data_IF_861590492184
#
_entry.id   IF_861590492184
#
_cell.length_a   1.000
_cell.length_b   1.000
_cell.length_c   1.000
_cell.angle_alpha   90.00
_cell.angle_beta   90.00
_cell.angle_gamma   90.00
#
_symmetry.space_group_name_H-M   'P 1'
#
loop_
_entity.id
_entity.type
_entity.pdbx_description
1 polymer ?
#
# COMPACT_ATOMS: atom_id res chain seq x y z
N UNK A 1 -23.04 -2.85 4.51
CA UNK A 1 -23.24 -2.18 3.12
C UNK A 1 -21.61 -2.31 2.67
N UNK A 2 -21.46 -2.38 1.06
CA UNK A 2 -19.68 -2.50 0.85
C UNK A 2 -19.62 -0.97 0.22
N UNK A 3 -18.25 -0.52 0.40
CA UNK A 3 -18.12 1.14 -0.01
C UNK A 3 -16.88 0.55 -1.32
N UNK A 4 -17.55 -0.32 -1.96
CA UNK A 4 -16.39 -1.08 -3.53
C UNK A 4 -17.51 -0.19 -4.74
N UNK A 5 -17.37 -0.36 -5.69
CA UNK A 5 -17.57 -0.06 -7.01
C UNK A 5 -17.07 1.28 -7.37
N UNK A 6 -18.07 1.83 -7.65
CA UNK A 6 -17.62 3.44 -7.86
C UNK A 6 -16.92 3.98 -6.99
N UNK A 7 -16.52 3.57 -5.79
CA UNK A 7 -15.83 4.35 -4.76
C UNK A 7 -14.10 3.61 -4.99
N UNK A 8 -14.36 2.80 -5.35
CA UNK A 8 -12.48 2.15 -6.24
C UNK A 8 -12.47 2.22 -7.62
N UNK A 9 -11.30 2.42 -7.71
CA UNK A 9 -10.41 3.45 -9.06
C UNK A 9 -9.50 2.61 -9.38
N UNK A 10 -9.26 2.11 -10.75
CA UNK A 10 -7.78 1.86 -11.15
C UNK A 10 -7.41 3.29 -11.66
N UNK A 11 -6.21 3.65 -10.92
CA UNK A 11 -5.58 4.63 -11.34
C UNK A 11 -4.23 4.08 -12.01
N UNK A 12 -3.35 5.26 -12.47
CA UNK A 12 -1.77 4.59 -12.39
C UNK A 12 -1.27 5.47 -11.25
N UNK A 13 -0.06 5.00 -10.70
CA UNK A 13 1.09 5.12 -10.18
C UNK A 13 2.61 5.15 -10.64
N UNK A 14 3.40 6.36 -9.72
CA UNK A 14 4.47 6.22 -10.49
C UNK A 14 5.38 6.20 -8.89
N UNK A 15 6.09 5.34 -9.37
CA UNK A 15 6.93 5.05 -7.88
C UNK A 15 8.03 5.20 -8.30
N UNK A 16 9.12 6.46 -7.58
CA UNK A 16 10.61 6.01 -7.69
C UNK A 16 11.39 5.38 -6.50
N UNK A 17 12.26 4.63 -7.21
CA UNK A 17 13.32 4.04 -5.95
C UNK A 17 14.25 4.77 -6.17
N UNK A 18 15.19 5.60 -5.45
CA UNK A 18 16.98 6.43 -5.50
C UNK A 18 17.85 5.43 -4.39
N UNK A 19 18.60 5.91 -4.44
CA UNK A 19 19.42 5.95 -3.44
C UNK A 19 19.24 7.01 -2.39
N UNK A 20 20.38 7.00 -1.29
CA UNK A 20 20.00 7.65 0.16
C UNK A 20 20.66 9.35 -0.10
N UNK A 21 21.38 9.45 -1.29
CA UNK A 21 22.13 10.85 -1.59
C UNK A 21 21.18 11.67 -3.00
N UNK A 22 20.29 11.19 -3.44
CA UNK A 22 19.56 11.55 -4.29
C UNK A 22 18.70 13.11 -3.95
N UNK A 23 19.09 14.18 -5.02
CA UNK A 23 17.87 15.37 -4.85
C UNK A 23 16.39 15.00 -4.82
N UNK A 24 15.74 14.56 -4.03
CA UNK A 24 13.85 13.85 -3.95
C UNK A 24 13.21 15.21 -4.46
N UNK A 25 13.90 16.36 -3.81
CA UNK A 25 13.08 17.55 -4.04
C UNK A 25 13.24 17.84 -5.30
N UNK A 26 14.22 17.91 -5.65
CA UNK A 26 14.97 18.51 -7.75
C UNK A 26 13.93 17.23 -8.59
N UNK A 27 14.11 16.17 -7.88
CA UNK A 27 13.35 15.24 -8.68
C UNK A 27 11.77 15.46 -9.13
N UNK A 28 11.28 15.37 -8.20
CA UNK A 28 9.89 16.25 -7.87
C UNK A 28 9.19 17.09 -8.49
N UNK A 29 10.19 18.15 -8.36
CA UNK A 29 9.69 19.51 -9.35
C UNK A 29 9.97 19.02 -10.25
N UNK A 30 11.22 18.51 -11.43
CA UNK A 30 11.04 18.13 -12.49
C UNK A 30 9.57 17.21 -13.02
N UNK A 31 9.09 15.97 -12.12
CA UNK A 31 8.49 15.11 -12.53
C UNK A 31 6.86 15.98 -12.44
N UNK A 32 6.87 16.92 -11.82
CA UNK A 32 5.75 17.95 -11.62
C UNK A 32 5.98 18.78 -12.65
N UNK A 33 7.04 19.58 -13.09
CA UNK A 33 6.84 19.94 -14.49
C UNK A 33 6.45 19.75 -15.48
N UNK A 34 6.78 17.88 -16.61
CA UNK A 34 6.28 17.39 -17.05
C UNK A 34 5.36 17.35 -17.07
N UNK A 35 4.62 16.40 -15.88
CA UNK A 35 3.38 16.52 -15.81
C UNK A 35 2.72 17.90 -16.07
N UNK A 36 3.07 19.14 -15.62
CA UNK A 36 2.02 19.98 -16.10
C UNK A 36 2.63 20.35 -17.69
N UNK A 37 3.27 19.98 -18.21
CA UNK A 37 3.94 20.22 -19.31
C UNK A 37 2.69 18.96 -20.25
N UNK A 38 2.30 18.36 -19.97
CA UNK A 38 1.63 17.26 -19.80
C UNK A 38 0.37 17.44 -19.81
N UNK A 39 -0.27 18.35 -19.38
CA UNK A 39 -1.34 18.75 -18.73
C UNK A 39 -2.35 17.59 -17.63
N UNK A 40 -1.14 16.97 -17.16
CA UNK A 40 -1.31 16.31 -16.10
C UNK A 40 -0.98 16.93 -14.82
N UNK A 41 -1.60 16.87 -13.13
CA UNK A 41 -1.74 16.46 -12.60
C UNK A 41 -0.93 15.61 -11.71
N UNK A 42 0.19 15.67 -10.43
CA UNK A 42 0.80 14.47 -9.99
C UNK A 42 0.07 14.40 -8.17
N UNK A 43 -0.16 13.54 -7.65
CA UNK A 43 -0.28 13.91 -6.45
C UNK A 43 0.39 12.97 -5.26
N UNK A 44 0.74 13.09 -3.98
CA UNK A 44 1.45 12.40 -2.89
C UNK A 44 0.05 11.15 -2.58
N UNK A 45 0.72 9.94 -2.86
CA UNK A 45 0.09 8.83 -2.36
C UNK A 45 1.08 8.14 -1.69
N UNK A 46 0.49 7.30 -0.33
CA UNK A 46 1.02 6.29 0.51
C UNK A 46 1.70 5.14 -0.10
N UNK A 47 2.50 4.95 -0.12
CA UNK A 47 3.46 3.42 -0.51
C UNK A 47 2.73 2.06 -0.85
N UNK A 48 1.66 2.27 0.42
CA UNK A 48 0.79 0.95 0.63
C UNK A 48 -0.64 0.71 -0.50
N UNK A 49 -0.69 1.86 -1.34
CA UNK A 49 -1.28 1.43 -2.81
C UNK A 49 -0.67 0.50 -3.53
N UNK A 50 0.75 0.36 -3.56
CA UNK A 50 1.46 -0.16 -4.81
C UNK A 50 1.41 -1.61 -4.66
N UNK A 51 1.05 -2.50 -5.03
CA UNK A 51 1.55 -4.18 -5.07
C UNK A 51 2.19 -4.52 -4.23
N UNK A 52 1.97 -5.77 -3.13
CA UNK A 52 3.15 -6.05 -2.11
C UNK A 52 3.90 -6.43 -2.84
N UNK A 53 3.57 -7.55 -4.40
CA UNK A 53 5.21 -8.06 -4.47
C UNK A 53 6.16 -6.96 -4.94
N UNK A 54 5.49 -5.73 -5.56
CA UNK A 54 6.31 -4.19 -5.64
C UNK A 54 7.29 -3.89 -4.11
N UNK A 55 6.54 -4.04 -3.26
CA UNK A 55 7.24 -3.51 -2.01
C UNK A 55 7.83 -4.68 -0.94
N UNK A 56 7.76 -5.80 -1.61
CA UNK A 56 8.26 -6.91 -1.14
C UNK A 56 10.18 -6.72 -1.33
N UNK A 57 10.30 -6.06 -3.03
CA UNK A 57 11.26 -5.93 -3.37
C UNK A 57 11.84 -4.68 -3.30
N UNK A 58 11.32 -3.40 -3.14
CA UNK A 58 11.60 -1.98 -3.29
C UNK A 58 11.04 -1.24 -1.97
N UNK A 59 11.31 -0.32 -1.46
CA UNK A 59 10.88 0.79 -0.62
C UNK A 59 11.22 1.92 -1.32
N UNK A 60 9.81 2.18 -1.87
CA UNK A 60 10.00 3.15 -3.04
C UNK A 60 10.12 4.67 -2.50
N UNK A 61 10.94 5.72 -2.24
CA UNK A 61 11.13 7.13 -1.75
C UNK A 61 10.34 8.01 -2.13
N UNK A 62 9.45 7.91 -3.54
CA UNK A 62 8.84 8.75 -3.65
C UNK A 62 7.28 7.85 -4.64
N UNK A 63 6.82 7.96 -4.41
CA UNK A 63 5.27 7.93 -4.45
C UNK A 63 3.96 8.50 -4.91
N UNK A 64 3.91 8.48 -6.32
CA UNK A 64 2.70 9.70 -7.02
C UNK A 64 1.72 9.21 -7.71
N UNK A 65 0.79 9.39 -7.38
CA UNK A 65 -0.96 9.05 -8.51
C UNK A 65 -1.39 10.20 -9.76
N UNK A 66 -1.35 9.41 -10.66
CA UNK A 66 -1.85 10.28 -12.07
C UNK A 66 -3.44 10.66 -11.57
N UNK A 67 -4.03 11.17 -12.66
CA UNK A 67 -5.08 11.72 -12.79
C UNK A 67 -5.48 10.40 -13.53
N UNK A 68 -7.14 10.11 -13.08
CA UNK A 68 -8.31 9.18 -13.35
C UNK A 68 -8.64 9.40 -14.93
N UNK A 69 -8.14 8.80 -15.88
CA UNK A 69 -8.38 8.60 -16.75
C UNK A 69 -6.90 8.30 -17.79
N UNK A 70 -5.60 8.53 -16.67
CA UNK A 70 -4.13 8.70 -17.62
C UNK A 70 -3.82 7.07 -17.88
N UNK A 71 -3.51 6.82 -18.51
CA UNK A 71 -2.70 5.77 -18.69
C UNK A 71 -1.07 5.45 -18.72
N UNK A 72 -0.52 3.92 -18.49
CA UNK A 72 0.90 3.80 -17.68
C UNK A 72 1.42 4.15 -19.51
N UNK A 73 1.02 4.36 -20.52
CA UNK A 73 1.74 4.66 -21.53
C UNK A 73 2.28 6.44 -21.43
N UNK A 74 1.14 7.00 -20.86
CA UNK A 74 0.99 8.87 -20.52
C UNK A 74 2.55 8.73 -19.39
N UNK A 75 2.23 7.95 -18.49
CA UNK A 75 3.29 8.19 -17.06
C UNK A 75 4.53 7.74 -17.55
N UNK A 76 4.54 6.83 -18.89
CA UNK A 76 5.89 5.90 -19.03
C UNK A 76 6.61 7.24 -19.76
N UNK A 77 6.02 8.09 -20.69
CA UNK A 77 6.18 9.65 -21.11
C UNK A 77 6.95 10.55 -20.19
N UNK A 78 6.25 10.64 -19.20
CA UNK A 78 6.71 11.54 -18.09
C UNK A 78 8.34 11.61 -17.55
N UNK A 79 8.34 9.88 -17.15
CA UNK A 79 10.02 9.89 -16.65
C UNK A 79 10.35 10.00 -18.14
N UNK A 80 10.19 9.70 -19.34
CA UNK A 80 11.11 10.00 -20.57
C UNK A 80 12.00 9.14 -20.67
N UNK A 81 12.90 9.11 -21.70
CA UNK A 81 13.94 8.22 -21.79
C UNK A 81 14.99 8.83 -20.85
N UNK A 82 15.08 7.36 -19.48
CA UNK A 82 16.34 7.29 -18.41
C UNK A 82 17.24 8.74 -18.43
N UNK A 83 17.86 8.68 -19.42
CA UNK A 83 19.28 9.99 -19.53
C UNK A 83 19.07 10.97 -19.42
N UNK A 84 17.44 11.58 -19.38
CA UNK A 84 17.48 12.87 -19.39
C UNK A 84 16.68 13.33 -17.51
N UNK A 85 16.13 12.60 -17.19
CA UNK A 85 16.17 12.31 -15.78
C UNK A 85 17.39 12.24 -14.80
N UNK A 86 17.96 11.29 -15.36
CA UNK A 86 19.64 11.13 -14.55
C UNK A 86 20.59 12.21 -14.78
N UNK A 87 20.17 13.49 -15.44
CA UNK A 87 21.00 15.03 -15.14
C UNK A 87 20.95 15.78 -14.27
N UNK A 88 20.04 15.24 -12.66
CA UNK A 88 19.15 15.84 -11.76
C UNK A 88 19.35 15.09 -10.65
N UNK A 89 19.78 13.37 -11.02
CA UNK A 89 20.64 12.24 -10.14
C UNK A 89 21.73 12.50 -10.23
N UNK A 90 22.38 12.89 -9.34
CA UNK A 90 24.13 12.84 -9.64
C UNK A 90 24.27 11.75 -9.29
N UNK A 91 23.24 10.74 -9.08
CA UNK A 91 23.81 9.41 -9.02
C UNK A 91 22.89 8.68 -10.25
N UNK A 92 23.08 7.71 -11.57
CA UNK A 92 22.76 7.27 -12.51
C UNK A 92 21.73 5.92 -12.24
N UNK A 93 21.38 6.19 -10.54
CA UNK A 93 20.85 4.55 -10.33
C UNK A 93 19.10 4.95 -9.74
N UNK A 94 18.70 6.25 -10.34
CA UNK A 94 16.74 6.38 -10.41
C UNK A 94 16.23 4.97 -10.48
N UNK A 95 15.46 4.51 -9.88
CA UNK A 95 14.71 3.25 -10.74
C UNK A 95 13.43 3.60 -11.07
N UNK A 96 12.29 4.01 -12.37
CA UNK A 96 11.25 3.96 -11.73
C UNK A 96 9.81 2.68 -12.24
N UNK A 97 8.47 3.11 -11.60
CA UNK A 97 8.00 2.01 -11.54
C UNK A 97 6.71 2.56 -11.86
N UNK A 98 6.15 2.04 -13.03
CA UNK A 98 5.15 2.63 -13.40
C UNK A 98 3.66 1.24 -13.33
N UNK A 99 2.93 1.68 -12.55
CA UNK A 99 1.84 0.32 -11.97
C UNK A 99 0.67 0.53 -12.22
N UNK A 100 -0.90 -0.04 -12.51
CA UNK A 100 -2.01 0.22 -12.05
C UNK A 100 -2.12 -0.79 -10.42
N UNK A 101 -2.80 0.38 -9.87
CA UNK A 101 -3.54 0.44 -8.94
C UNK A 101 -4.64 0.24 -8.13
N UNK A 102 -5.30 -0.20 -7.60
CA UNK A 102 -6.36 0.30 -6.92
C UNK A 102 -6.35 1.23 -5.71
N UNK A 103 -7.58 2.36 -5.76
CA UNK A 103 -7.57 3.32 -4.85
C UNK A 103 -9.47 3.39 -4.40
N UNK A 104 -9.22 3.27 -3.25
CA UNK A 104 -10.74 4.74 -2.51
C UNK A 104 -10.25 5.93 -3.11
N UNK A 105 -11.43 6.12 -3.74
CA UNK A 105 -11.92 7.65 -4.25
C UNK A 105 -13.33 8.17 -3.33
N UNK A 106 -12.92 8.24 -2.03
CA UNK A 106 -14.05 8.55 -1.33
C UNK A 106 -14.34 9.75 -1.05
N UNK A 107 -15.73 10.66 -0.98
CA UNK A 107 -16.29 11.63 -0.28
C UNK A 107 -17.32 11.73 0.94
N UNK A 108 -17.10 12.11 2.02
CA UNK A 108 -17.87 11.89 2.86
C UNK A 108 -18.29 13.37 3.04
N UNK A 109 -19.32 13.65 3.18
CA UNK A 109 -20.19 14.37 3.25
C UNK A 109 -21.61 14.53 4.63
N UNK A 110 -21.33 15.97 5.15
CA UNK A 110 -21.94 16.02 6.10
C UNK A 110 -22.29 17.60 6.02
N UNK A 111 -23.86 17.61 6.60
CA UNK A 111 -24.94 18.86 6.45
C UNK A 111 -24.46 19.54 8.42
N UNK A 112 -23.49 20.42 8.39
CA UNK A 112 -23.39 21.51 9.55
C UNK A 112 -23.56 22.62 9.57
N UNK A 113 -24.17 23.02 10.74
CA UNK A 113 -24.02 24.82 10.70
C UNK A 113 -22.77 25.63 10.61
N UNK A 114 -21.65 24.76 10.91
CA UNK A 114 -20.35 25.70 10.94
C UNK A 114 -19.17 24.17 10.43
N UNK A 115 -19.22 24.07 9.32
CA UNK A 115 -18.54 23.20 9.14
C UNK A 115 -16.92 23.16 8.84
N UNK A 116 -15.97 24.11 9.84
CA UNK A 116 -15.58 25.28 10.08
C UNK A 116 -14.77 24.28 11.28
N UNK A 117 -16.15 24.71 12.05
CA UNK A 117 -15.82 24.04 13.35
C UNK A 117 -15.71 22.55 13.49
N UNK A 118 -16.46 22.27 12.23
CA UNK A 118 -16.81 20.81 12.47
C UNK A 118 -15.14 19.64 12.18
N UNK A 119 -14.46 20.71 11.08
CA UNK A 119 -12.86 20.28 10.62
C UNK A 119 -12.30 20.49 11.95
N UNK A 120 -12.08 21.35 12.61
CA UNK A 120 -10.99 21.92 13.46
C UNK A 120 -11.42 20.85 14.93
N UNK A 121 -12.53 20.66 15.37
CA UNK A 121 -13.24 19.45 16.22
C UNK A 121 -12.35 18.26 16.21
N UNK A 122 -12.62 17.49 14.69
CA UNK A 122 -11.99 16.68 13.88
C UNK A 122 -10.51 16.38 14.00
N UNK A 123 -10.06 17.59 13.64
CA UNK A 123 -8.70 17.70 13.46
C UNK A 123 -8.26 17.69 14.79
N UNK A 124 -8.51 18.29 16.18
CA UNK A 124 -8.03 18.09 17.70
C UNK A 124 -8.41 16.80 18.08
N UNK A 125 -9.27 16.12 17.75
CA UNK A 125 -9.44 14.81 18.02
C UNK A 125 -8.63 13.46 17.77
N UNK A 126 -8.25 14.20 16.28
CA UNK A 126 -7.41 12.99 15.83
C UNK A 126 -7.77 12.18 14.88
N UNK A 127 -9.04 11.64 14.84
CA UNK A 127 -9.92 10.51 15.14
C UNK A 127 -9.86 9.83 13.37
N UNK A 128 -10.00 10.99 12.28
CA UNK A 128 -9.95 11.24 11.08
C UNK A 128 -8.95 10.82 10.60
N UNK A 129 -7.63 11.26 10.87
CA UNK A 129 -6.27 11.32 10.39
C UNK A 129 -5.55 9.92 11.02
N UNK A 130 -6.01 9.26 12.29
CA UNK A 130 -5.43 7.94 12.73
C UNK A 130 -6.49 7.14 11.76
N UNK A 131 -7.69 6.93 11.34
CA UNK A 131 -8.13 6.12 10.41
C UNK A 131 -7.54 6.30 9.08
N UNK A 132 -7.54 7.34 8.46
CA UNK A 132 -7.32 6.98 7.21
C UNK A 132 -6.27 7.94 6.73
N UNK A 133 -5.10 8.44 7.28
CA UNK A 133 -3.78 9.62 7.70
C UNK A 133 -4.36 10.84 6.47
N UNK A 134 -3.80 10.79 5.56
CA UNK A 134 -3.98 12.26 4.68
C UNK A 134 -5.34 12.12 4.04
N UNK A 135 -5.79 13.20 3.91
CA UNK A 135 -7.21 13.46 3.91
C UNK A 135 -7.35 15.30 3.40
N UNK A 136 -8.49 15.74 2.73
CA UNK A 136 -8.65 17.20 2.49
C UNK A 136 -10.22 17.28 3.03
N UNK A 137 -10.03 18.75 3.63
CA UNK A 137 -11.77 18.79 3.32
C UNK A 137 -11.89 20.17 3.15
N UNK A 138 -13.17 20.15 2.04
CA UNK A 138 -13.69 21.11 1.56
C UNK A 138 -15.33 21.98 2.57
N UNK A 139 -15.09 23.06 2.17
CA UNK A 139 -16.10 24.16 2.68
C UNK A 139 -17.25 24.63 1.78
N UNK A 140 -18.43 23.98 2.12
CA UNK A 140 -19.64 24.85 1.04
C UNK A 140 -20.79 25.37 1.87
N UNK A 141 -21.87 25.91 1.84
CA UNK A 141 -22.86 26.78 2.40
C UNK A 141 -23.29 25.44 3.30
N UNK A 142 -23.12 25.50 4.72
CA UNK A 142 -23.48 24.51 5.35
C UNK A 142 -23.33 22.86 5.41
N UNK A 143 -21.99 22.66 4.48
CA UNK A 143 -21.96 20.86 4.14
C UNK A 143 -20.37 21.42 4.38
N UNK A 144 -19.56 20.14 5.31
CA UNK A 144 -18.66 19.90 5.04
C UNK A 144 -18.52 18.69 4.26
N UNK A 145 -17.39 18.37 3.42
CA UNK A 145 -16.99 16.94 2.78
C UNK A 145 -15.33 17.06 3.22
N UNK A 146 -15.32 15.78 3.12
CA UNK A 146 -14.29 15.21 3.67
C UNK A 146 -13.65 14.19 2.35
N UNK A 147 -12.24 14.08 1.46
CA UNK A 147 -12.05 13.69 0.23
C UNK A 147 -10.92 12.84 0.37
N UNK A 148 -11.00 11.72 0.35
CA UNK A 148 -10.04 10.61 1.00
C UNK A 148 -9.73 10.06 -0.63
N UNK A 149 -8.32 10.35 -0.83
CA UNK A 149 -7.94 9.11 -2.03
C UNK A 149 -6.75 8.44 -1.54
N UNK A 150 -6.34 7.12 -1.30
CA UNK A 150 -5.47 6.52 -0.38
C UNK A 150 -5.78 4.69 -0.87
N UNK A 151 -5.13 4.12 0.05
CA UNK A 151 -5.30 2.79 0.09
C UNK A 151 -6.68 1.66 0.44
N UNK A 152 -6.67 0.60 -0.35
CA UNK A 152 -8.10 0.24 0.21
C UNK A 152 -8.62 0.35 1.34
N UNK A 153 -10.14 0.75 2.08
CA UNK A 153 -10.23 0.89 3.25
C UNK A 153 -10.74 -0.66 3.72
N UNK A 154 -11.05 -0.92 4.61
CA UNK A 154 -12.24 -1.55 4.89
C UNK A 154 -13.57 -1.29 5.16
N UNK A 155 -14.84 -1.84 5.20
CA UNK A 155 -15.96 -0.92 5.21
C UNK A 155 -16.21 -0.76 6.94
N UNK A 156 -15.54 -1.58 7.84
CA UNK A 156 -15.13 -0.99 8.75
C UNK A 156 -14.08 0.18 9.67
N UNK A 157 -13.38 0.49 8.88
CA UNK A 157 -12.79 1.44 8.91
C UNK A 157 -13.28 2.91 8.06
N UNK A 158 -14.46 3.01 6.89
CA UNK A 158 -15.40 3.46 6.54
C UNK A 158 -16.09 4.06 7.15
N UNK A 159 -16.64 3.46 8.20
CA UNK A 159 -17.67 3.47 9.42
C UNK A 159 -17.00 4.25 10.10
N UNK A 160 -15.46 3.93 10.67
CA UNK A 160 -15.36 4.52 11.87
C UNK A 160 -15.02 5.52 11.47
N UNK A 161 -14.98 6.05 9.96
CA UNK A 161 -14.12 7.54 9.78
C UNK A 161 -16.04 8.53 10.20
N UNK A 162 -16.96 7.59 9.57
CA UNK A 162 -18.44 8.18 9.48
C UNK A 162 -18.57 8.29 10.73
N UNK A 163 -18.74 7.77 11.60
CA UNK A 163 -18.58 8.17 13.22
C UNK A 163 -17.79 9.05 13.67
N UNK A 164 -16.41 9.30 12.93
CA UNK A 164 -15.58 10.17 13.39
C UNK A 164 -15.93 11.49 13.05
N UNK A 165 -16.41 11.85 12.16
CA UNK A 165 -16.95 12.77 11.24
C UNK A 165 -17.98 13.55 12.01
N UNK A 166 -19.39 12.32 12.58
CA UNK A 166 -20.90 12.74 12.68
C UNK A 166 -20.65 13.36 14.23
N UNK A 167 -19.94 12.69 14.76
CA UNK A 167 -19.21 13.07 16.34
C UNK A 167 -18.73 15.11 16.76
N UNK A 168 -18.18 15.26 15.67
CA UNK A 168 -17.56 16.17 15.00
C UNK A 168 -18.79 17.31 14.75
N UNK A 169 -19.72 16.92 14.13
CA UNK A 169 -21.16 17.72 13.96
C UNK A 169 -22.07 17.49 15.02
N UNK A 170 -21.89 16.71 16.05
CA UNK A 170 -23.14 16.34 16.59
C UNK A 170 -24.27 16.13 16.01
N UNK A 171 -24.32 14.65 15.13
CA UNK A 171 -25.09 14.61 13.95
C UNK A 171 -25.14 12.95 14.37
N UNK A 172 -26.03 11.90 13.71
CA UNK A 172 -25.67 10.50 13.84
C UNK A 172 -25.08 10.01 12.76
N UNK A 173 -24.10 9.07 12.85
CA UNK A 173 -23.00 8.80 11.69
C UNK A 173 -23.86 8.02 10.41
N UNK A 174 -25.01 7.57 10.09
CA UNK A 174 -26.50 7.57 9.44
C UNK A 174 -26.38 8.94 8.28
N UNK A 175 -25.76 10.28 9.05
CA UNK A 175 -26.38 11.40 8.48
C UNK A 175 -24.85 11.78 7.76
N UNK A 176 -23.77 11.35 7.60
CA UNK A 176 -22.69 10.93 6.55
C UNK A 176 -22.89 10.29 5.62
N UNK A 177 -22.86 11.44 4.58
CA UNK A 177 -23.20 10.36 3.47
C UNK A 177 -21.86 10.26 2.52
N UNK A 178 -21.87 8.69 2.15
CA UNK A 178 -20.20 8.76 1.25
C UNK A 178 -20.60 8.23 0.27
N UNK A 179 -19.90 9.14 -0.66
CA UNK A 179 -19.80 8.73 -2.39
C UNK A 179 -18.70 8.68 -2.98
N UNK A 180 -18.70 8.54 -4.34
CA UNK A 180 -17.02 8.56 -4.76
C UNK A 180 -16.83 9.96 -4.97
N UNK A 181 -15.67 10.53 -4.64
CA UNK A 181 -15.08 12.00 -5.30
C UNK A 181 -15.14 11.97 -6.39
N UNK A 182 -14.63 11.40 -7.02
CA UNK A 182 -14.68 11.67 -8.40
C UNK A 182 -15.53 11.36 -9.37
N UNK A 183 -16.73 12.35 -10.00
CA UNK A 183 -17.99 12.12 -10.69
C UNK A 183 -17.95 11.38 -12.15
N UNK A 184 -17.24 11.34 -12.46
CA UNK A 184 -16.55 10.66 -13.84
C UNK A 184 -15.87 9.00 -13.90
N UNK A 185 -15.69 8.32 -14.59
CA UNK A 185 -14.68 7.01 -14.35
C UNK A 185 -15.46 6.08 -14.33
N UNK A 186 -14.93 4.77 -14.59
CA UNK A 186 -15.75 3.17 -13.96
C UNK A 186 -14.82 3.13 -12.97
N UNK A 187 -16.45 2.40 -12.00
CA UNK A 187 -15.80 2.19 -10.85
C UNK A 187 -15.10 0.47 -10.95
N UNK A 188 -14.16 0.26 -9.88
CA UNK A 188 -14.24 -1.29 -9.92
C UNK A 188 -15.20 -2.54 -8.81
N UNK A 189 -15.69 -3.21 -9.75
CA UNK A 189 -16.15 -4.32 -8.58
C UNK A 189 -14.81 -5.40 -8.09
N UNK A 190 -15.23 -5.33 -6.69
CA UNK A 190 -14.13 -5.73 -6.40
C UNK A 190 -14.00 -7.43 -6.07
N UNK A 191 -15.68 -7.82 -6.12
CA UNK A 191 -16.57 -8.88 -6.12
C UNK A 191 -15.20 -10.23 -7.77
N UNK A 192 -15.19 -9.21 -8.46
CA UNK A 192 -14.70 -9.89 -10.09
C UNK A 192 -13.14 -9.45 -10.20
N UNK A 193 -12.97 -8.71 -9.22
CA UNK A 193 -11.30 -7.92 -9.42
C UNK A 193 -10.42 -9.06 -9.37
N UNK A 194 -9.32 -9.13 -10.19
CA UNK A 194 -8.67 -10.74 -10.26
C UNK A 194 -7.86 -10.32 -9.26
N UNK A 195 -7.36 -11.43 -8.65
CA UNK A 195 -6.36 -10.81 -7.61
C UNK A 195 -4.88 -10.62 -7.96
N UNK A 196 -4.44 -9.78 -7.29
CA UNK A 196 -3.45 -8.85 -7.42
C UNK A 196 -2.55 -9.90 -8.28
N UNK A 197 -1.46 -10.03 -9.36
CA UNK A 197 -0.44 -10.73 -9.78
C UNK A 197 0.59 -10.76 -8.71
N UNK A 198 1.70 -11.73 -8.79
CA UNK A 198 3.18 -11.57 -8.27
C UNK A 198 3.62 -10.85 -9.02
N UNK A 199 4.48 -9.72 -8.60
CA UNK A 199 5.17 -8.50 -9.51
C UNK A 199 6.14 -9.50 -10.27
N UNK A 200 6.03 -9.47 -11.66
CA UNK A 200 7.16 -10.05 -12.51
C UNK A 200 7.88 -9.03 -13.08
N UNK A 201 8.96 -8.58 -12.64
CA UNK A 201 9.77 -7.56 -13.45
C UNK A 201 10.17 -7.92 -14.79
N UNK A 202 9.47 -6.52 -15.50
CA UNK A 202 10.37 -6.53 -16.40
C UNK A 202 11.70 -6.36 -16.37
N UNK A 203 12.40 -7.24 -16.14
CA UNK A 203 14.05 -7.52 -16.74
C UNK A 203 14.40 -6.94 -18.11
N UNK A 204 15.13 -5.55 -17.73
CA UNK A 204 15.64 -4.89 -18.76
C UNK A 204 15.83 -5.39 -19.97
N UNK A 205 15.10 -5.27 -21.42
CA UNK A 205 15.49 -5.71 -22.55
C UNK A 205 16.97 -5.04 -23.16
N UNK A 206 17.47 -5.71 -22.89
CA UNK A 206 19.35 -5.51 -23.22
C UNK A 206 18.81 -6.04 -24.11
N UNK A 207 18.67 -5.59 -25.74
CA UNK A 207 18.85 -5.93 -26.85
C UNK A 207 20.14 -6.79 -27.07
N UNK A 208 21.30 -7.53 -26.64
CA UNK A 208 21.96 -8.37 -26.90
C UNK A 208 22.24 -8.87 -28.50
N UNK A 209 22.12 -8.01 -29.37
CA UNK A 209 22.73 -8.65 -30.92
C UNK A 209 23.79 -9.60 -30.51
N UNK A 210 23.31 -11.21 -30.43
CA UNK A 210 24.22 -12.41 -30.50
C UNK A 210 24.48 -12.46 -31.65
N UNK A 211 25.85 -12.13 -31.58
CA UNK A 211 26.93 -12.24 -32.58
C UNK A 211 27.67 -13.63 -31.99
N UNK A 212 27.69 -14.85 -32.64
CA UNK A 212 27.52 -16.10 -32.30
C UNK A 212 29.38 -16.62 -31.78
N UNK A 213 29.47 -16.73 -30.38
CA UNK A 213 30.71 -17.06 -29.99
C UNK A 213 30.21 -17.70 -28.25
N UNK A 214 30.98 -18.96 -28.48
CA UNK A 214 30.95 -20.42 -27.38
C UNK A 214 30.70 -20.37 -26.16
N UNK A 215 29.97 -20.82 -25.72
CA UNK A 215 30.02 -20.88 -23.98
C UNK A 215 31.23 -21.34 -23.56
N UNK A 216 31.82 -20.42 -22.42
CA UNK A 216 32.52 -20.75 -21.43
C UNK A 216 31.71 -20.93 -20.19
N UNK A 217 32.41 -22.06 -19.69
CA UNK A 217 31.72 -22.82 -18.37
C UNK A 217 31.81 -21.56 -17.38
N UNK A 218 30.81 -20.81 -16.58
CA UNK A 218 30.58 -20.26 -15.95
C UNK A 218 30.58 -21.42 -14.73
N UNK A 219 31.44 -21.22 -13.83
CA UNK A 219 31.99 -21.78 -12.59
C UNK A 219 30.99 -21.06 -11.59
N UNK A 220 30.22 -22.12 -11.04
CA UNK A 220 29.32 -21.05 -9.21
C UNK A 220 30.07 -20.38 -8.86
N UNK A 221 29.83 -19.27 -7.74
CA UNK A 221 30.71 -18.65 -6.75
C UNK A 221 30.32 -19.15 -5.86
N UNK A 222 31.56 -19.31 -4.78
CA UNK A 222 31.11 -20.21 -3.30
C UNK A 222 29.79 -19.88 -2.48
N UNK A 223 28.73 -18.41 -3.07
CA UNK A 223 28.20 -18.27 -2.05
C UNK A 223 26.89 -19.11 -2.24
N UNK A 224 26.32 -19.84 -3.04
CA UNK A 224 25.13 -21.09 -2.92
C UNK A 224 25.37 -21.88 -1.62
N UNK A 225 26.61 -22.23 -1.59
CA UNK A 225 27.03 -23.10 -0.50
C UNK A 225 25.99 -22.94 0.70
N UNK A 226 26.00 -21.23 1.50
CA UNK A 226 25.99 -20.09 2.05
C UNK A 226 24.22 -20.43 2.68
N UNK A 227 23.52 -20.61 1.14
CA UNK A 227 22.40 -20.35 1.72
C UNK A 227 22.08 -21.62 1.70
N UNK A 228 22.33 -22.38 1.13
CA UNK A 228 21.91 -24.43 1.41
C UNK A 228 22.08 -24.53 2.82
N UNK A 229 23.20 -24.11 3.49
CA UNK A 229 23.42 -24.03 4.90
C UNK A 229 22.85 -23.59 5.77
N UNK A 230 22.24 -22.18 5.15
CA UNK A 230 21.53 -21.51 6.74
C UNK A 230 20.53 -22.06 6.72
N UNK A 231 19.47 -22.49 5.49
CA UNK A 231 18.25 -23.17 5.56
C UNK A 231 18.14 -24.38 6.29
N UNK A 232 19.28 -25.10 5.71
CA UNK A 232 19.19 -26.24 6.61
C UNK A 232 18.88 -26.15 8.42
N UNK A 233 20.18 -25.66 8.53
CA UNK A 233 20.27 -25.28 10.13
C UNK A 233 19.29 -24.51 10.60
N UNK A 234 17.90 -23.65 10.12
CA UNK A 234 16.75 -22.81 10.73
C UNK A 234 15.94 -24.08 10.49
N UNK A 235 15.58 -24.70 9.29
CA UNK A 235 14.88 -25.73 9.76
C UNK A 235 15.08 -26.80 11.04
N UNK A 236 16.18 -26.92 11.23
CA UNK A 236 16.96 -28.01 12.18
C UNK A 236 16.42 -27.84 13.38
N UNK A 237 16.56 -26.54 13.93
CA UNK A 237 16.56 -25.54 15.13
C UNK A 237 15.19 -25.43 15.47
N UNK A 238 13.98 -25.01 14.36
CA UNK A 238 12.75 -25.26 14.50
C UNK A 238 12.41 -26.58 14.61
N UNK A 239 12.67 -27.64 14.25
CA UNK A 239 12.13 -28.51 14.38
C UNK A 239 12.45 -29.36 16.00
N UNK A 240 13.61 -28.89 16.55
CA UNK A 240 14.00 -28.82 18.11
C UNK A 240 13.17 -28.50 18.64
N UNK A 241 12.76 -27.02 18.77
CA UNK A 241 11.53 -26.50 19.46
C UNK A 241 10.44 -27.00 19.07
N UNK A 242 9.81 -27.16 18.16
CA UNK A 242 8.55 -27.47 18.26
C UNK A 242 8.14 -28.90 18.83
N UNK A 243 9.36 -29.78 18.43
CA UNK A 243 9.68 -30.94 19.35
C UNK A 243 9.67 -30.51 21.08
N UNK A 244 10.36 -29.89 21.46
CA UNK A 244 10.69 -29.52 23.09
C UNK A 244 9.24 -29.23 23.38
N UNK A 245 8.07 -27.67 22.39
CA UNK A 245 7.21 -27.49 23.03
C UNK A 245 6.13 -28.44 23.33
N UNK A 246 6.00 -29.71 21.97
CA UNK A 246 5.31 -30.76 22.42
C UNK A 246 5.25 -32.16 23.82
N UNK A 247 7.01 -32.24 23.55
CA UNK A 247 7.00 -32.73 25.27
C UNK A 247 6.67 -32.14 26.28
N UNK A 248 6.60 -30.77 26.06
CA UNK A 248 6.02 -30.09 27.93
C UNK A 248 4.68 -30.53 27.30
N UNK A 249 3.80 -30.32 26.43
CA UNK A 249 2.71 -30.64 26.32
C UNK A 249 2.12 -31.76 26.79
N UNK A 250 2.65 -32.78 26.76
CA UNK A 250 2.85 -34.46 27.11
C UNK A 250 2.84 -34.92 28.15
N UNK A 251 4.02 -34.30 29.33
CA UNK A 251 3.99 -34.32 30.59
C UNK A 251 2.87 -33.39 31.42
N UNK A 252 2.47 -32.12 31.00
CA UNK A 252 1.41 -31.66 31.37
C UNK A 252 -0.14 -32.44 31.55
N UNK A 253 -0.77 -32.87 30.54
CA UNK A 253 -1.67 -34.35 30.81
C UNK A 253 -1.26 -35.00 31.27
N UNK A 254 -0.07 -36.25 31.49
CA UNK A 254 -0.18 -37.19 32.56
C UNK A 254 0.12 -36.81 33.43
N UNK A 255 0.22 -35.65 33.85
CA UNK A 255 -0.26 -35.49 35.56
C UNK A 255 -1.53 -34.92 36.06
N UNK A 256 -2.38 -34.76 34.96
CA UNK A 256 -3.59 -34.12 35.17
C UNK A 256 -4.48 -35.44 35.66
N UNK A 257 -3.93 -37.00 35.40
CA UNK A 257 -4.48 -37.67 35.53
C UNK A 257 -4.28 -38.92 36.96
N UNK A 258 -3.30 -37.59 37.85
CA UNK A 258 -3.06 -38.66 39.08
C UNK A 258 -3.56 -38.46 40.21
N UNK A 259 -4.79 -37.88 40.02
CA UNK A 259 -5.47 -36.76 41.31
C UNK A 259 -6.90 -38.00 41.13
N UNK A 260 -7.47 -38.88 42.02
CA UNK A 260 -8.81 -39.58 42.25
C UNK A 260 -8.36 -40.83 42.62
N UNK A 261 -7.70 -41.06 43.57
CA UNK A 261 -7.68 -42.13 44.10
C UNK A 261 -8.61 -42.10 45.82
N UNK A 262 -9.89 -43.16 45.73
CA UNK A 262 -11.22 -42.35 46.90
C UNK A 262 -10.60 -43.09 48.30
N UNK A 263 -10.62 -42.50 49.04
CA UNK A 263 -10.43 -43.07 50.57
C UNK A 263 -10.96 -44.23 50.53
N UNK A 264 -10.25 -45.71 51.43
CA UNK A 264 -11.05 -46.95 51.66
C UNK A 264 -11.76 -46.10 52.60
N UNK A 265 -13.38 -46.28 52.77
CA UNK A 265 -14.24 -46.31 54.06
C UNK A 265 -13.53 -47.39 55.28
N UNK A 266 -13.34 -47.30 56.30
CA UNK A 266 -12.81 -48.70 57.41
C UNK A 266 -14.07 -48.53 58.25
N UNK A 267 -14.31 -49.95 58.30
CA UNK A 267 -15.50 -50.22 59.49
C UNK A 267 -15.83 -50.13 60.49
#
# INVERSE_FOLDING_TARGET
>A
MTFDGLMVRRRVALAVQTDENADLPGLRAELERRATDASLTLSDIPPDVLPAGLLDQTVPVLTMLLPAGTTIAQTRALVGPEASLSSLSASQDSTFFVVDVLVHDLRFEIAAADPAKVADSMATEGIVADAIGNYSTTFSAGLLAVDYVGPLLSDSVVESVRVGIARGAGAAPAEVAVRPESVTGVGVDMAIEPLPAPAVIAQTMVDHSVDEETPVPVSPGPWIGYWVGLTVLLCATLAIMLRSRFQRRRRRLASAFEREQPDPESP
#
